data_IF_451540686742
#
_entry.id   IF_451540686742
#
_cell.length_a   1.000
_cell.length_b   1.000
_cell.length_c   1.000
_cell.angle_alpha   90.00
_cell.angle_beta   90.00
_cell.angle_gamma   90.00
#
_symmetry.space_group_name_H-M   'P 1'
#
loop_
_entity.id
_entity.type
_entity.pdbx_description
1 polymer ?
#
# COMPACT_ATOMS: atom_id res chain seq x y z
N UNK A 1 10.85 4.91 -2.56
CA UNK A 1 10.45 6.34 -2.11
C UNK A 1 11.59 6.70 -1.17
N UNK A 2 11.79 8.15 -0.96
CA UNK A 2 12.87 8.95 -0.13
C UNK A 2 12.36 10.31 0.30
N UNK A 3 12.24 10.05 1.52
CA UNK A 3 11.55 11.27 2.34
C UNK A 3 13.06 12.67 2.22
N UNK A 4 12.29 13.42 1.76
CA UNK A 4 13.41 14.98 1.14
C UNK A 4 12.30 15.95 1.95
N UNK A 5 13.02 16.30 2.63
CA UNK A 5 12.25 17.61 3.64
C UNK A 5 12.29 18.80 2.84
N UNK A 6 11.35 19.61 2.91
CA UNK A 6 10.93 20.97 2.09
C UNK A 6 10.85 20.22 0.82
N UNK A 7 10.99 18.93 -0.44
CA UNK A 7 10.42 19.10 -1.44
C UNK A 7 9.19 18.48 -1.40
N UNK A 8 8.27 19.57 -2.40
CA UNK A 8 7.17 18.52 -3.06
C UNK A 8 6.69 18.04 -4.42
N UNK A 9 7.61 17.95 -4.84
CA UNK A 9 7.88 17.11 -5.93
C UNK A 9 7.74 15.63 -5.85
N UNK A 10 6.63 15.39 -6.25
CA UNK A 10 6.39 13.73 -6.08
C UNK A 10 6.24 12.86 -7.96
N UNK A 11 6.97 13.33 -8.86
CA UNK A 11 7.31 12.87 -9.55
C UNK A 11 8.04 11.63 -9.82
N UNK A 12 7.86 10.69 -10.32
CA UNK A 12 8.30 8.90 -10.20
C UNK A 12 9.56 8.86 -10.00
N UNK A 13 10.30 9.76 -10.27
CA UNK A 13 11.68 10.18 -9.35
C UNK A 13 12.22 10.41 -8.40
N UNK A 14 11.40 11.12 -7.83
CA UNK A 14 11.10 11.84 -6.63
C UNK A 14 10.34 11.36 -5.67
N UNK A 15 9.44 10.66 -5.60
CA UNK A 15 8.51 10.57 -4.84
C UNK A 15 8.84 10.00 -3.13
N UNK A 16 7.63 11.15 -2.60
CA UNK A 16 7.81 10.73 -0.63
C UNK A 16 7.22 9.90 -0.75
N UNK A 17 7.34 9.89 1.22
CA UNK A 17 6.48 9.01 1.97
C UNK A 17 4.93 9.33 1.98
N UNK A 18 4.37 8.57 1.48
CA UNK A 18 2.84 9.12 1.26
C UNK A 18 1.96 9.45 2.46
N UNK A 19 1.88 10.41 2.83
CA UNK A 19 1.01 11.02 4.64
C UNK A 19 -0.65 10.82 4.20
N UNK A 20 -1.02 10.32 3.15
CA UNK A 20 -2.53 9.91 3.57
C UNK A 20 -2.48 8.54 3.33
N UNK A 21 -3.32 8.25 4.22
CA UNK A 21 -3.97 6.70 4.30
C UNK A 21 -4.56 6.72 2.88
N UNK A 22 -4.27 5.26 2.63
CA UNK A 22 -4.71 4.54 1.56
C UNK A 22 -4.92 3.22 1.27
N UNK A 23 -5.76 2.94 0.19
CA UNK A 23 -5.25 0.91 -0.47
C UNK A 23 -4.83 1.33 -1.78
N UNK A 24 -3.92 0.80 -2.37
CA UNK A 24 -3.63 1.05 -3.49
C UNK A 24 -4.56 0.81 -4.48
N UNK A 25 -5.30 0.03 -4.50
CA UNK A 25 -6.40 -0.58 -5.65
C UNK A 25 -7.89 -1.21 -5.21
N UNK A 26 -8.57 -0.83 -6.04
CA UNK A 26 -10.05 -0.76 -5.68
C UNK A 26 -10.28 -1.90 -6.46
N UNK A 27 -10.89 -2.92 -6.01
CA UNK A 27 -11.73 -4.12 -6.94
C UNK A 27 -11.32 -4.23 -8.44
N UNK A 28 -11.86 -2.98 -9.06
CA UNK A 28 -11.75 -2.76 -10.36
C UNK A 28 -10.58 -2.61 -10.86
N UNK A 29 -10.44 -1.47 -9.86
CA UNK A 29 -8.62 -1.45 -10.56
C UNK A 29 -7.57 -3.14 -10.10
N UNK A 30 -7.52 -3.92 -9.06
CA UNK A 30 -6.91 -4.99 -9.17
C UNK A 30 -7.28 -5.75 -10.63
N UNK A 31 -8.74 -6.27 -10.83
CA UNK A 31 -8.97 -6.65 -12.07
C UNK A 31 -7.89 -5.80 -13.54
N UNK A 32 -8.17 -4.99 -13.41
CA UNK A 32 -7.41 -4.06 -14.41
C UNK A 32 -5.95 -4.28 -14.61
N UNK A 33 -5.28 -4.40 -13.23
CA UNK A 33 -3.87 -4.51 -13.54
C UNK A 33 -3.65 -6.51 -13.84
N UNK A 34 -4.11 -6.98 -13.10
CA UNK A 34 -4.67 -8.77 -14.32
C UNK A 34 -4.04 -8.48 -15.63
N UNK A 35 -5.14 -7.58 -16.02
CA UNK A 35 -4.91 -7.71 -18.04
C UNK A 35 -3.97 -6.23 -18.13
N UNK A 36 -3.26 -5.44 -16.89
CA UNK A 36 -2.73 -4.61 -17.94
C UNK A 36 -1.24 -5.78 -17.43
N UNK A 37 -0.56 -6.53 -16.94
CA UNK A 37 0.32 -6.87 -16.78
C UNK A 37 0.45 -8.66 -16.75
N UNK A 38 -0.44 -9.29 -17.34
CA UNK A 38 -0.40 -10.24 -17.59
C UNK A 38 -0.83 -10.68 -19.13
N UNK A 39 -0.57 -11.62 -19.96
CA UNK A 39 -0.89 -12.17 -21.19
C UNK A 39 -2.71 -12.27 -21.29
N UNK A 40 -2.87 -11.54 -22.11
CA UNK A 40 -4.23 -11.40 -22.84
C UNK A 40 -4.92 -12.75 -22.39
N UNK A 41 -4.20 -14.07 -23.18
CA UNK A 41 -4.51 -15.44 -23.43
C UNK A 41 -4.97 -15.91 -21.84
N UNK A 42 -3.98 -16.03 -20.73
CA UNK A 42 -4.21 -16.21 -19.49
C UNK A 42 -5.13 -15.61 -18.71
N UNK A 43 -5.32 -14.31 -18.92
CA UNK A 43 -6.14 -13.75 -18.17
C UNK A 43 -7.94 -14.12 -17.29
N UNK A 44 -8.49 -14.49 -18.99
CA UNK A 44 -9.90 -15.06 -18.56
C UNK A 44 -9.55 -16.96 -16.89
N UNK A 45 -8.64 -17.65 -17.52
CA UNK A 45 -8.52 -18.39 -16.53
C UNK A 45 -8.01 -17.80 -15.29
N UNK A 46 -7.06 -17.35 -14.93
CA UNK A 46 -6.26 -16.75 -13.78
C UNK A 46 -7.33 -16.22 -13.10
N UNK A 47 -8.54 -14.60 -13.90
CA UNK A 47 -9.55 -14.12 -13.03
C UNK A 47 -10.58 -15.21 -12.32
N UNK A 48 -10.41 -16.47 -13.22
CA UNK A 48 -11.61 -17.94 -11.81
C UNK A 48 -10.91 -18.05 -10.64
N UNK A 49 -9.59 -17.93 -10.86
CA UNK A 49 -8.77 -18.35 -9.48
C UNK A 49 -8.57 -17.42 -8.43
N UNK A 50 -8.66 -17.54 -6.77
CA UNK A 50 -8.32 -16.90 -5.72
C UNK A 50 -7.01 -16.19 -6.55
N UNK A 51 -6.83 -14.73 -6.85
CA UNK A 51 -5.79 -13.91 -6.88
C UNK A 51 -5.81 -13.08 -5.41
N UNK A 52 -4.80 -12.33 -5.21
CA UNK A 52 -4.12 -11.03 -4.22
C UNK A 52 -3.66 -10.24 -5.14
N UNK A 53 -3.41 -9.23 -4.60
CA UNK A 53 -1.79 -8.65 -5.01
C UNK A 53 -1.55 -7.95 -3.58
N UNK A 54 -0.35 -8.20 -3.05
CA UNK A 54 0.46 -8.00 -2.00
C UNK A 54 1.81 -6.93 -2.37
N UNK A 55 1.86 -6.13 -1.86
CA UNK A 55 3.09 -5.22 -1.95
C UNK A 55 3.91 -5.63 -0.81
N UNK A 56 5.35 -5.71 -1.02
CA UNK A 56 6.43 -6.13 -0.03
C UNK A 56 7.47 -5.13 0.08
N UNK A 57 7.62 -4.32 1.08
CA UNK A 57 7.84 -3.26 1.34
C UNK A 57 9.29 -3.27 2.33
N UNK A 58 10.01 -2.56 2.36
CA UNK A 58 11.05 -3.04 3.08
C UNK A 58 11.89 -1.22 2.97
N UNK A 59 12.83 -1.00 4.46
CA UNK A 59 13.94 -0.15 3.70
C UNK A 59 15.07 -0.79 3.50
N UNK A 60 15.53 0.27 2.43
CA UNK A 60 17.09 0.20 1.65
C UNK A 60 18.01 0.53 2.30
N UNK A 61 18.68 1.57 2.86
CA UNK A 61 19.58 1.72 3.35
C UNK A 61 19.97 2.33 5.42
N UNK A 62 19.06 2.31 5.41
CA UNK A 62 18.76 2.43 6.78
C UNK A 62 17.64 2.07 7.56
N UNK A 63 17.76 1.46 9.12
CA UNK A 63 16.63 1.92 10.11
C UNK A 63 15.46 2.03 9.30
N UNK A 64 14.62 2.17 9.38
CA UNK A 64 13.08 3.05 8.65
C UNK A 64 12.64 3.87 10.84
N UNK A 65 13.25 4.50 11.20
CA UNK A 65 12.76 5.72 11.93
C UNK A 65 12.23 6.88 11.81
N UNK A 66 12.86 7.73 10.47
CA UNK A 66 12.15 8.63 9.77
C UNK A 66 10.63 8.08 8.97
N UNK A 67 10.08 8.60 9.31
CA UNK A 67 8.91 8.09 8.21
C UNK A 67 8.10 6.90 8.57
N UNK A 68 7.95 6.07 9.30
CA UNK A 68 8.11 4.48 9.63
C UNK A 68 6.65 4.21 8.92
N UNK A 69 6.13 3.15 8.41
CA UNK A 69 5.36 2.78 7.62
C UNK A 69 4.41 2.20 8.69
N UNK A 70 2.98 2.83 8.66
CA UNK A 70 1.43 2.55 9.57
C UNK A 70 1.24 1.73 8.72
N UNK A 71 0.25 0.62 9.55
CA UNK A 71 -0.27 -0.61 9.30
C UNK A 71 -1.93 -0.44 9.94
N UNK A 72 -2.92 0.00 9.20
CA UNK A 72 -4.08 -0.41 9.58
C UNK A 72 -4.53 -1.94 10.11
N UNK A 73 -5.40 -2.41 11.06
CA UNK A 73 -5.79 -3.88 11.23
C UNK A 73 -7.07 -3.69 10.66
N UNK A 74 -7.16 -4.66 9.37
CA UNK A 74 -8.34 -4.70 8.71
C UNK A 74 -9.52 -4.96 9.44
N UNK A 75 -10.11 -5.40 10.73
CA UNK A 75 -10.62 -5.74 11.73
C UNK A 75 -11.15 -4.87 12.51
N UNK A 76 -10.67 -3.46 12.49
CA UNK A 76 -10.99 -2.35 12.76
C UNK A 76 -11.48 -1.20 12.36
N UNK A 77 -11.46 -1.56 10.54
CA UNK A 77 -12.29 -0.61 9.53
C UNK A 77 -13.63 -1.13 9.14
N UNK A 78 -14.19 -0.13 9.59
CA UNK A 78 -15.65 -0.04 8.72
C UNK A 78 -15.87 0.02 7.23
N UNK A 79 -16.34 -0.53 6.68
CA UNK A 79 -16.72 -0.67 5.06
C UNK A 79 -17.30 0.70 4.50
N UNK A 80 -17.43 1.48 4.94
CA UNK A 80 -18.10 2.87 5.09
C UNK A 80 -16.61 4.19 5.21
N UNK A 81 -16.05 3.02 6.03
CA UNK A 81 -14.77 4.06 6.25
C UNK A 81 -13.70 4.50 4.70
N UNK A 82 -14.18 3.41 3.55
CA UNK A 82 -12.76 3.07 2.56
C UNK A 82 -14.11 3.79 1.32
N UNK A 83 -13.84 4.91 0.75
CA UNK A 83 -13.75 5.57 -0.11
C UNK A 83 -13.22 5.27 -1.50
N UNK A 84 -13.77 4.96 -2.62
CA UNK A 84 -13.05 5.17 -3.70
C UNK A 84 -12.24 6.51 -4.26
N UNK A 85 -11.15 7.01 -4.53
CA UNK A 85 -10.52 7.79 -5.59
C UNK A 85 -9.89 7.77 -6.68
N UNK A 86 -10.67 8.55 -7.70
CA UNK A 86 -9.94 8.26 -8.81
C UNK A 86 -8.39 8.78 -9.40
N UNK A 87 -7.57 7.84 -9.36
CA UNK A 87 -6.48 8.65 -10.61
C UNK A 87 -6.13 8.89 -11.80
N UNK A 88 -6.88 10.28 -12.23
CA UNK A 88 -6.81 10.54 -13.96
C UNK A 88 -5.35 10.81 -14.19
N UNK A 89 -4.57 9.59 -15.17
CA UNK A 89 -3.50 9.79 -15.63
C UNK A 89 -4.01 10.41 -17.45
N UNK A 90 -3.34 11.24 -18.26
CA UNK A 90 -3.76 11.00 -19.59
C UNK A 90 -3.65 9.88 -20.52
N UNK A 91 -3.38 8.58 -19.86
CA UNK A 91 -3.14 7.95 -21.10
C UNK A 91 -4.31 6.51 -20.46
N UNK A 92 -4.71 7.16 -18.67
CA UNK A 92 -5.59 5.51 -18.35
C UNK A 92 -5.80 6.34 -16.82
N UNK A 93 -6.92 5.70 -16.49
CA UNK A 93 -7.69 6.06 -15.16
C UNK A 93 -7.09 4.89 -14.58
N UNK A 94 -7.21 4.84 -13.09
CA UNK A 94 -6.83 3.78 -12.08
C UNK A 94 -7.75 4.77 -10.57
N UNK A 95 -7.77 4.00 -9.72
CA UNK A 95 -8.19 4.10 -8.34
C UNK A 95 -7.86 3.49 -7.31
N UNK A 96 -7.65 3.96 -6.47
CA UNK A 96 -7.90 3.76 -4.83
C UNK A 96 -8.61 4.00 -4.00
N UNK A 97 -8.18 3.44 -2.97
CA UNK A 97 -9.08 3.87 -1.61
C UNK A 97 -8.54 4.65 -0.40
N UNK A 98 -9.53 5.57 -0.94
CA UNK A 98 -8.88 6.92 0.60
C UNK A 98 -9.91 6.15 1.42
N UNK A 99 -9.03 6.64 3.50
CA UNK A 99 -9.75 6.23 4.46
C UNK A 99 -9.88 7.28 5.37
N UNK A 100 -10.78 7.45 5.91
CA UNK A 100 -11.74 8.25 6.74
C UNK A 100 -11.20 8.12 7.77
N UNK A 101 -10.80 9.22 8.65
CA UNK A 101 -10.71 9.04 10.09
C UNK A 101 -11.94 8.29 10.72
N UNK A 102 -11.44 7.70 11.47
CA UNK A 102 -12.49 6.67 12.05
C UNK A 102 -11.49 6.50 13.61
N UNK A 103 -12.00 6.74 14.65
CA UNK A 103 -11.10 6.91 15.73
C UNK A 103 -10.79 5.42 16.12
N UNK A 104 -12.16 4.06 16.42
CA UNK A 104 -11.70 2.88 16.28
C UNK A 104 -10.71 2.32 15.61
N UNK A 105 -9.91 2.68 14.77
CA UNK A 105 -8.91 2.21 13.39
C UNK A 105 -7.53 1.66 15.06
N UNK A 106 -7.23 0.90 14.35
CA UNK A 106 -6.24 0.18 15.04
C UNK A 106 -4.74 0.24 14.17
N UNK A 107 -4.36 1.20 14.79
CA UNK A 107 -2.56 1.28 14.13
C UNK A 107 -1.71 0.29 14.78
N UNK A 108 -0.40 -0.30 13.62
CA UNK A 108 0.36 -0.78 14.07
C UNK A 108 1.83 -0.44 13.23
N UNK A 109 2.61 -0.26 13.58
CA UNK A 109 4.03 0.15 12.83
C UNK A 109 5.23 -0.65 13.36
N UNK A 110 6.20 -0.80 12.49
CA UNK A 110 7.05 -1.65 12.83
C UNK A 110 8.60 -0.44 12.93
N UNK A 111 8.52 -0.06 14.40
CA UNK A 111 9.42 0.84 15.27
C UNK A 111 11.05 0.35 14.19
N UNK A 112 11.91 1.27 13.83
CA UNK A 112 13.34 0.87 13.49
C UNK A 112 13.04 -0.33 12.47
N UNK A 113 12.40 -0.95 11.77
CA UNK A 113 12.68 -2.07 10.87
C UNK A 113 13.93 -1.61 10.12
N UNK A 114 14.87 -2.85 9.68
CA UNK A 114 16.11 -2.54 9.15
C UNK A 114 16.02 -3.01 8.01
N UNK A 115 17.14 -3.17 7.58
CA UNK A 115 17.10 -3.55 5.92
C UNK A 115 16.71 -5.30 5.40
N UNK A 116 17.26 -6.06 6.11
CA UNK A 116 17.00 -7.79 6.94
C UNK A 116 15.56 -7.79 6.79
N UNK A 117 14.98 -7.03 6.94
CA UNK A 117 13.23 -7.44 7.36
C UNK A 117 12.40 -6.98 6.27
N UNK A 118 10.96 -7.51 6.25
CA UNK A 118 9.95 -6.91 5.27
C UNK A 118 8.69 -7.42 5.72
N UNK A 119 8.23 -6.38 5.19
CA UNK A 119 6.81 -6.61 5.36
C UNK A 119 5.85 -6.63 4.22
N UNK A 120 4.58 -7.95 4.11
CA UNK A 120 4.04 -7.84 3.16
C UNK A 120 2.50 -7.01 3.60
N UNK A 121 2.03 -6.26 2.72
CA UNK A 121 0.84 -5.41 2.67
C UNK A 121 -0.14 -6.09 1.70
N UNK A 122 -1.24 -6.81 2.13
CA UNK A 122 -2.06 -6.89 1.46
C UNK A 122 -3.06 -5.96 0.89
N UNK A 123 -2.91 -5.61 -0.41
CA UNK A 123 -3.21 -4.51 -1.12
C UNK A 123 -4.88 -5.05 -1.76
N UNK A 124 -4.91 -6.16 -1.66
CA UNK A 124 -6.17 -6.98 -2.48
C UNK A 124 -6.24 -8.20 -2.18
N UNK A 125 -7.50 -8.68 -1.92
CA UNK A 125 -7.72 -10.12 -2.27
C UNK A 125 -9.11 -10.49 -2.86
N UNK A 126 -9.19 -11.58 -4.10
CA UNK A 126 -10.64 -11.82 -4.53
C UNK A 126 -11.34 -12.71 -3.77
N UNK A 127 -11.43 -13.23 -2.44
CA UNK A 127 -12.92 -13.19 -1.73
C UNK A 127 -12.76 -12.34 -1.13
N UNK A 128 -14.47 -11.81 -1.18
CA UNK A 128 -14.84 -11.12 -0.90
C UNK A 128 -15.86 -11.22 -0.25
N UNK A 129 -16.06 -12.97 0.16
CA UNK A 129 -17.36 -13.30 1.70
C UNK A 129 -17.31 -12.96 2.57
N UNK A 130 -16.61 -12.10 2.82
CA UNK A 130 -16.01 -11.34 4.82
C UNK A 130 -15.36 -12.60 5.57
N UNK A 131 -14.43 -13.76 4.64
CA UNK A 131 -13.85 -14.59 5.83
C UNK A 131 -12.53 -14.81 5.43
N UNK A 132 -11.76 -13.38 4.71
CA UNK A 132 -10.52 -12.62 4.81
C UNK A 132 -10.55 -11.04 4.86
N UNK A 133 -9.50 -10.79 5.50
CA UNK A 133 -8.72 -9.66 5.26
C UNK A 133 -8.53 -9.13 3.83
N UNK A 134 -9.43 -8.38 3.25
CA UNK A 134 -9.24 -7.83 1.58
C UNK A 134 -8.12 -7.17 1.53
N UNK A 135 -8.05 -5.74 2.17
CA UNK A 135 -6.95 -5.12 2.39
C UNK A 135 -5.96 -5.25 3.51
N UNK A 136 -5.31 -3.59 3.32
CA UNK A 136 -4.32 -3.12 4.85
C UNK A 136 -4.41 -1.72 4.30
N UNK A 137 -5.24 -1.11 5.27
CA UNK A 137 -4.86 0.52 4.64
C UNK A 137 -3.27 0.78 5.03
N UNK A 138 -2.63 1.87 4.88
CA UNK A 138 -1.57 2.04 5.30
C UNK A 138 -1.05 3.45 4.69
N UNK A 139 0.19 3.76 5.83
CA UNK A 139 0.78 5.59 5.10
C UNK A 139 2.16 5.50 5.74
N UNK A 140 2.79 6.12 5.77
CA UNK A 140 4.29 6.81 6.24
C UNK A 140 3.30 8.13 7.14
N UNK A 141 4.28 8.06 8.70
CA UNK A 141 3.70 9.07 8.95
C UNK A 141 4.56 9.86 9.80
N UNK A 142 4.97 11.08 10.39
CA UNK A 142 5.56 11.89 10.98
C UNK A 142 5.38 10.78 12.69
N UNK A 143 6.72 10.31 12.88
CA UNK A 143 7.00 9.57 14.33
C UNK A 143 7.47 11.07 15.48
N UNK A 144 6.56 11.59 16.23
CA UNK A 144 7.37 12.74 17.27
C UNK A 144 8.23 11.88 18.14
N UNK A 145 8.40 10.77 17.99
CA UNK A 145 9.38 9.86 18.96
C UNK A 145 10.70 9.48 18.32
N UNK A 146 10.57 10.05 17.23
CA UNK A 146 12.02 9.73 16.37
C UNK A 146 13.03 10.24 16.82
N UNK A 147 14.17 9.37 17.11
CA UNK A 147 15.53 9.78 17.13
C UNK A 147 15.83 11.14 16.40
N UNK A 148 16.88 12.23 17.34
CA UNK A 148 17.04 13.11 17.12
C UNK A 148 18.32 13.00 16.24
N UNK A 149 18.57 13.39 14.78
CA UNK A 149 19.67 12.96 13.68
C UNK A 149 19.49 11.46 13.28
N UNK A 150 18.16 11.01 13.40
CA UNK A 150 18.31 9.96 12.71
C UNK A 150 17.88 9.93 11.12
N UNK A 151 18.60 9.19 10.54
CA UNK A 151 18.68 9.07 8.67
C UNK A 151 17.20 9.21 8.14
N UNK A 152 17.62 10.15 7.14
CA UNK A 152 15.94 10.54 6.63
C UNK A 152 15.91 8.93 5.66
N UNK A 153 14.14 8.43 5.15
CA UNK A 153 13.95 7.41 4.98
C UNK A 153 14.06 6.90 3.69
N UNK A 154 14.52 6.35 3.55
CA UNK A 154 14.64 5.41 1.89
C UNK A 154 14.24 4.16 2.00
N UNK A 155 13.00 3.64 1.13
CA UNK A 155 12.64 2.20 1.32
C UNK A 155 12.18 1.98 -0.26
N UNK A 156 11.95 0.85 -0.40
CA UNK A 156 11.48 0.23 -1.77
C UNK A 156 9.90 -0.90 -1.44
N UNK A 157 8.94 -0.20 -2.54
CA UNK A 157 7.85 -1.33 -2.34
C UNK A 157 8.17 -2.06 -3.93
N UNK A 158 7.64 -3.42 -3.62
CA UNK A 158 7.41 -3.93 -4.98
C UNK A 158 6.31 -4.93 -5.16
N UNK A 159 5.22 -5.03 -6.19
CA UNK A 159 4.44 -5.12 -6.00
C UNK A 159 3.63 -6.59 -6.79
N UNK A 160 3.19 -7.23 -6.49
CA UNK A 160 3.42 -8.90 -6.87
C UNK A 160 1.53 -9.43 -7.36
N UNK A 161 1.68 -9.73 -8.06
CA UNK A 161 0.24 -10.64 -8.64
C UNK A 161 -0.09 -11.87 -8.28
N UNK A 162 -0.83 -12.82 -7.11
CA UNK A 162 -0.41 -13.93 -6.65
C UNK A 162 -1.43 -14.53 -7.12
N UNK A 163 -1.49 -15.88 -7.91
CA UNK A 163 -2.38 -16.77 -8.18
C UNK A 163 -2.47 -17.94 -7.54
N UNK A 164 -3.31 -18.33 -6.46
CA UNK A 164 -3.50 -19.33 -6.32
C UNK A 164 -4.20 -21.02 -7.63
N UNK A 165 -4.06 -21.67 -7.05
CA UNK A 165 -4.23 -23.19 -7.07
C UNK A 165 -5.86 -23.61 -6.93
#
# INVERSE_FOLDING_TARGET
RRHRPGEFDDSPDRRQPVAQVHVDQTTESSVARVHKHLPASDVPELLKRRFQIINIWRPIENPAFDWPLGLCDYRSVDPSDVVPVALIYPDHEGETLGVKYNPNHKWNYFRGMTSEEVVLIKCFDSIQDGTVAVFTPHTGFNDPTTPKGSPLRQSIEVRALVFYD
#
